data_IF_918484654291
#
_entry.id   IF_918484654291
#
_cell.length_a   1.000
_cell.length_b   1.000
_cell.length_c   1.000
_cell.angle_alpha   90.00
_cell.angle_beta   90.00
_cell.angle_gamma   90.00
#
_symmetry.space_group_name_H-M   'P 1'
#
loop_
_entity.id
_entity.type
_entity.pdbx_description
1 polymer ?
#
# COMPACT_ATOMS: atom_id res chain seq x y z
N UNK A 1 17.46 -19.11 -19.38
CA UNK A 1 16.13 -19.10 -18.88
C UNK A 1 16.73 -17.82 -17.77
N UNK A 2 15.88 -16.73 -17.87
CA UNK A 2 15.82 -15.67 -17.51
C UNK A 2 15.47 -15.59 -16.11
N UNK A 3 15.96 -15.42 -14.89
CA UNK A 3 15.08 -15.05 -13.94
C UNK A 3 14.77 -13.95 -13.92
N UNK A 4 13.24 -13.35 -13.51
CA UNK A 4 12.75 -13.09 -13.27
C UNK A 4 12.90 -12.12 -12.57
N UNK A 5 13.21 -10.97 -12.00
CA UNK A 5 13.32 -10.05 -11.34
C UNK A 5 12.43 -9.97 -10.93
N UNK A 6 11.65 -10.27 -9.02
CA UNK A 6 10.98 -9.83 -8.66
C UNK A 6 10.36 -8.65 -8.77
N UNK A 7 8.72 -8.39 -9.35
CA UNK A 7 8.10 -7.11 -9.64
C UNK A 7 7.97 -6.66 -8.07
N UNK A 8 8.05 -5.51 -7.78
CA UNK A 8 8.03 -4.60 -6.88
C UNK A 8 6.43 -4.88 -6.12
N UNK A 9 6.09 -5.69 -4.63
CA UNK A 9 5.18 -6.25 -4.50
C UNK A 9 4.19 -5.68 -4.53
N UNK A 10 3.20 -5.92 -5.61
CA UNK A 10 1.84 -5.94 -5.15
C UNK A 10 1.50 -6.09 -4.28
N UNK A 11 0.98 -4.84 -2.67
CA UNK A 11 0.19 -5.49 -1.64
C UNK A 11 -1.38 -5.87 -1.85
N UNK A 12 -1.61 -6.80 -1.91
CA UNK A 12 -2.78 -7.99 -1.93
C UNK A 12 -3.48 -7.68 -0.42
N UNK A 13 -4.52 -7.13 -0.66
CA UNK A 13 -5.33 -7.55 0.60
C UNK A 13 -6.33 -8.54 0.41
N UNK A 14 -6.41 -9.79 1.76
CA UNK A 14 -7.66 -10.51 1.50
C UNK A 14 -8.72 -10.34 2.33
N UNK A 15 -10.00 -9.85 2.09
CA UNK A 15 -11.18 -10.16 2.60
C UNK A 15 -11.73 -11.45 2.84
N UNK A 16 -11.97 -11.78 3.98
CA UNK A 16 -12.30 -13.40 4.39
C UNK A 16 -13.73 -13.23 4.55
N UNK A 17 -14.67 -13.74 3.50
CA UNK A 17 -16.30 -13.97 4.09
C UNK A 17 -16.73 -15.42 4.49
N UNK A 18 -17.59 -15.32 5.34
CA UNK A 18 -18.80 -15.90 5.70
C UNK A 18 -20.00 -15.91 4.71
N UNK A 19 -20.51 -16.73 4.47
CA UNK A 19 -21.43 -16.88 3.66
C UNK A 19 -23.04 -17.91 3.54
N UNK A 20 -23.97 -17.26 4.31
CA UNK A 20 -25.05 -17.72 4.96
C UNK A 20 -26.01 -17.29 4.14
N UNK A 21 -27.17 -18.41 3.50
CA UNK A 21 -28.07 -18.76 2.75
C UNK A 21 -29.57 -19.38 3.05
N UNK A 22 -30.67 -19.21 2.72
CA UNK A 22 -31.91 -20.08 2.81
C UNK A 22 -31.72 -21.09 2.44
N UNK A 23 -31.03 -21.58 1.22
CA UNK A 23 -31.22 -22.66 0.62
C UNK A 23 -29.79 -23.33 0.02
N UNK A 24 -29.29 -24.73 0.16
CA UNK A 24 -27.99 -24.90 -0.99
C UNK A 24 -27.68 -24.34 -2.44
N UNK A 25 -28.86 -24.17 -3.08
CA UNK A 25 -28.75 -23.56 -4.37
C UNK A 25 -28.39 -22.01 -4.47
N UNK A 26 -29.26 -21.52 -3.26
CA UNK A 26 -28.99 -19.75 -3.48
C UNK A 26 -27.41 -19.61 -3.64
N UNK A 27 -27.25 -20.70 -2.17
CA UNK A 27 -25.73 -20.69 -1.56
C UNK A 27 -24.59 -20.42 -2.75
N UNK A 28 -25.10 -21.27 -3.63
CA UNK A 28 -23.91 -21.92 -4.74
C UNK A 28 -24.11 -20.97 -5.51
N UNK A 29 -24.97 -20.42 -5.66
CA UNK A 29 -25.46 -19.23 -7.05
C UNK A 29 -24.87 -18.05 -6.20
N UNK A 30 -24.70 -17.76 -5.19
CA UNK A 30 -24.06 -16.49 -4.72
C UNK A 30 -22.46 -16.55 -4.43
N UNK A 31 -22.16 -17.58 -4.46
CA UNK A 31 -20.22 -18.30 -4.77
C UNK A 31 -19.85 -17.88 -5.98
N UNK A 32 -20.75 -18.27 -6.83
CA UNK A 32 -20.66 -18.38 -8.09
C UNK A 32 -20.62 -16.22 -8.72
N UNK A 33 -21.81 -15.59 -8.21
CA UNK A 33 -21.71 -14.18 -8.55
C UNK A 33 -20.48 -13.41 -7.60
N UNK A 34 -20.11 -14.09 -6.73
CA UNK A 34 -18.96 -13.43 -5.91
C UNK A 34 -17.59 -13.37 -6.70
N UNK A 35 -17.40 -14.73 -7.24
CA UNK A 35 -16.18 -15.03 -7.99
C UNK A 35 -16.11 -13.89 -9.39
N UNK A 36 -17.59 -13.15 -9.42
CA UNK A 36 -17.29 -12.20 -10.56
C UNK A 36 -17.13 -10.81 -9.83
N UNK A 37 -16.81 -10.73 -8.81
CA UNK A 37 -16.17 -9.45 -8.29
C UNK A 37 -15.17 -9.07 -8.09
N UNK A 38 -14.37 -8.27 -9.20
CA UNK A 38 -13.22 -8.29 -9.16
C UNK A 38 -12.47 -7.00 -8.70
N UNK A 39 -11.76 -6.79 -7.67
CA UNK A 39 -11.12 -5.46 -7.81
C UNK A 39 -9.55 -5.86 -7.33
N UNK A 40 -8.91 -4.44 -7.99
CA UNK A 40 -7.36 -4.40 -8.11
C UNK A 40 -6.84 -4.64 -6.82
N UNK A 41 -5.84 -5.20 -6.52
CA UNK A 41 -4.89 -5.70 -5.02
C UNK A 41 -5.96 -6.25 -4.09
N UNK A 42 -7.38 -7.21 -4.01
CA UNK A 42 -8.06 -7.09 -3.28
C UNK A 42 -8.56 -8.81 -3.79
N UNK A 43 -8.42 -9.94 -2.70
CA UNK A 43 -9.11 -11.12 -2.69
C UNK A 43 -10.10 -11.22 -1.67
N UNK A 44 -11.25 -11.67 -2.26
CA UNK A 44 -12.22 -12.32 -1.59
C UNK A 44 -12.00 -13.75 -1.35
N UNK A 45 -12.19 -14.22 -0.20
CA UNK A 45 -11.80 -15.63 0.09
C UNK A 45 -13.06 -15.84 0.72
N UNK A 46 -13.86 -16.68 0.13
CA UNK A 46 -14.93 -17.51 0.88
C UNK A 46 -13.83 -18.62 2.17
N UNK A 47 -14.15 -17.94 2.85
CA UNK A 47 -13.44 -19.08 4.55
C UNK A 47 -14.74 -20.21 4.48
N UNK A 48 -15.94 -19.49 4.75
CA UNK A 48 -17.08 -20.48 5.91
C UNK A 48 -18.32 -20.44 5.13
N UNK A 49 -19.30 -21.37 4.79
CA UNK A 49 -20.45 -21.36 4.04
C UNK A 49 -21.07 -22.21 4.80
N UNK A 50 -22.63 -21.85 4.56
CA UNK A 50 -23.63 -22.54 5.47
C UNK A 50 -25.27 -21.73 5.78
N UNK A 51 -26.40 -22.67 5.62
CA UNK A 51 -27.68 -22.55 5.36
C UNK A 51 -28.14 -22.28 7.00
N UNK A 52 -28.96 -20.89 6.54
CA UNK A 52 -30.18 -20.64 7.63
C UNK A 52 -29.07 -19.58 8.18
N UNK A 53 -29.97 -18.98 9.49
CA UNK A 53 -30.06 -17.60 9.95
C UNK A 53 -28.42 -17.34 10.25
N UNK A 54 -28.03 -16.58 10.56
CA UNK A 54 -26.87 -15.90 10.74
C UNK A 54 -26.68 -16.14 12.47
N UNK A 55 -26.16 -17.35 13.21
CA UNK A 55 -25.67 -17.45 14.65
C UNK A 55 -24.85 -17.02 15.84
N UNK A 56 -25.03 -16.89 16.54
CA UNK A 56 -24.16 -16.61 17.45
C UNK A 56 -22.42 -17.35 16.72
N UNK A 57 -22.60 -18.78 16.86
CA UNK A 57 -21.48 -19.50 16.50
C UNK A 57 -20.53 -19.02 14.93
N UNK A 58 -22.10 -18.45 14.27
CA UNK A 58 -21.34 -17.77 12.44
C UNK A 58 -20.42 -16.71 13.19
N UNK A 59 -20.83 -15.45 14.17
CA UNK A 59 -20.27 -14.74 14.69
C UNK A 59 -19.10 -15.06 15.02
N UNK A 60 -18.96 -15.93 16.41
CA UNK A 60 -17.24 -16.65 17.05
C UNK A 60 -16.47 -17.04 15.90
N UNK A 61 -16.77 -17.41 14.98
CA UNK A 61 -16.08 -18.11 14.09
C UNK A 61 -15.10 -16.98 13.37
N UNK A 62 -16.31 -16.01 12.52
CA UNK A 62 -15.94 -15.05 12.03
C UNK A 62 -14.81 -14.24 12.86
N UNK A 63 -14.83 -13.80 13.96
CA UNK A 63 -14.03 -13.43 15.27
C UNK A 63 -12.72 -13.43 15.00
N UNK A 64 -12.30 -15.13 14.71
CA UNK A 64 -11.46 -15.98 14.65
C UNK A 64 -10.24 -15.41 13.44
N UNK A 65 -10.66 -14.70 12.68
CA UNK A 65 -10.51 -14.39 11.35
C UNK A 65 -10.21 -12.60 11.11
N UNK A 66 -9.24 -12.30 11.29
CA UNK A 66 -9.23 -10.72 10.98
C UNK A 66 -9.93 -9.70 9.88
N UNK A 67 -10.86 -8.82 9.87
CA UNK A 67 -11.96 -8.50 8.83
C UNK A 67 -12.61 -9.45 8.19
N UNK A 68 -12.96 -10.51 8.51
CA UNK A 68 -13.81 -11.21 8.06
C UNK A 68 -15.23 -10.67 7.97
N UNK A 69 -16.07 -10.80 6.86
CA UNK A 69 -17.21 -9.98 6.72
C UNK A 69 -18.49 -11.38 6.64
N UNK A 70 -19.77 -11.07 7.09
CA UNK A 70 -20.45 -12.40 6.94
C UNK A 70 -21.43 -11.98 6.19
N UNK A 71 -22.00 -12.48 5.34
CA UNK A 71 -22.85 -12.29 4.42
C UNK A 71 -23.80 -12.89 4.28
N UNK A 72 -25.25 -12.64 4.20
CA UNK A 72 -26.41 -13.42 4.43
C UNK A 72 -27.27 -13.30 2.99
N UNK A 73 -27.73 -13.81 2.31
CA UNK A 73 -28.59 -13.51 1.67
C UNK A 73 -30.28 -14.84 2.08
N UNK A 74 -31.25 -13.72 1.47
CA UNK A 74 -32.49 -14.20 2.15
C UNK A 74 -32.60 -14.85 3.73
N UNK A 75 -31.76 -14.34 4.73
CA UNK A 75 -31.86 -14.80 5.74
C UNK A 75 -31.49 -13.71 7.11
N UNK A 76 -31.61 -14.28 8.10
CA UNK A 76 -32.08 -13.09 9.22
C UNK A 76 -30.73 -13.47 10.22
N UNK A 77 -30.50 -12.46 10.89
CA UNK A 77 -29.68 -12.35 11.98
C UNK A 77 -30.30 -12.93 13.39
N UNK A 78 -29.70 -13.68 13.68
CA UNK A 78 -30.29 -14.34 15.40
C UNK A 78 -29.77 -13.12 16.65
N UNK A 79 -30.83 -13.18 17.42
CA UNK A 79 -30.98 -11.65 18.57
C UNK A 79 -29.10 -11.58 19.12
N UNK A 80 -28.86 -13.16 19.34
CA UNK A 80 -27.60 -13.23 20.09
C UNK A 80 -26.52 -13.17 19.47
N UNK A 81 -26.41 -13.47 17.59
CA UNK A 81 -25.61 -13.62 16.96
C UNK A 81 -25.40 -11.49 16.89
N UNK A 82 -26.33 -10.94 16.52
CA UNK A 82 -26.69 -9.81 16.54
C UNK A 82 -25.63 -8.80 17.84
N UNK A 83 -26.21 -9.03 19.20
CA UNK A 83 -25.57 -8.37 19.58
C UNK A 83 -23.92 -8.65 20.04
N UNK A 84 -23.32 -9.88 19.69
CA UNK A 84 -22.35 -10.24 19.39
C UNK A 84 -21.53 -9.69 18.24
N UNK A 85 -21.55 -9.46 16.94
CA UNK A 85 -21.45 -8.69 16.25
C UNK A 85 -21.21 -7.03 16.56
N UNK A 86 -21.92 -6.83 16.55
CA UNK A 86 -22.28 -5.39 17.32
C UNK A 86 -20.98 -4.87 18.58
N UNK A 87 -20.79 -5.53 19.33
CA UNK A 87 -19.84 -5.67 20.62
C UNK A 87 -18.89 -5.53 19.95
N UNK A 88 -18.66 -7.18 19.43
CA UNK A 88 -17.13 -7.34 18.57
C UNK A 88 -16.82 -6.40 17.36
N UNK A 89 -17.40 -5.72 16.75
CA UNK A 89 -17.00 -5.01 15.51
C UNK A 89 -17.24 -5.81 14.22
N UNK A 90 -17.77 -7.14 14.51
CA UNK A 90 -18.25 -7.91 13.05
C UNK A 90 -18.71 -7.55 12.23
N UNK A 91 -18.60 -7.10 10.65
CA UNK A 91 -19.72 -6.76 9.90
C UNK A 91 -20.36 -7.96 9.59
N UNK A 92 -21.60 -7.94 9.72
CA UNK A 92 -22.79 -8.56 8.92
C UNK A 92 -23.55 -7.48 7.80
N UNK A 93 -23.65 -8.41 6.72
CA UNK A 93 -24.79 -7.46 5.46
C UNK A 93 -25.57 -8.52 5.25
N UNK A 94 -26.76 -8.22 5.26
CA UNK A 94 -27.93 -9.04 4.90
C UNK A 94 -28.48 -8.10 3.41
N UNK A 95 -28.88 -9.28 2.48
CA UNK A 95 -29.50 -8.93 1.50
C UNK A 95 -30.24 -9.96 0.90
N UNK A 96 -31.78 -9.15 -0.20
CA UNK A 96 -32.63 -10.11 -0.31
C UNK A 96 -32.73 -10.40 -1.93
N UNK A 97 -31.71 -9.25 -2.78
CA UNK A 97 -31.22 -9.05 -4.10
C UNK A 97 -29.39 -8.96 -4.47
N UNK A 98 -29.53 -9.88 -4.90
CA UNK A 98 -28.13 -10.91 -5.67
C UNK A 98 -26.79 -9.04 -6.04
N UNK A 99 -27.72 -8.50 -7.02
CA UNK A 99 -27.11 -7.47 -7.50
C UNK A 99 -26.73 -6.22 -6.46
N UNK A 100 -27.63 -6.43 -5.22
CA UNK A 100 -27.46 -5.38 -3.72
C UNK A 100 -26.04 -5.74 -3.35
N UNK A 101 -26.07 -7.30 -3.24
CA UNK A 101 -25.14 -8.00 -2.34
C UNK A 101 -23.61 -7.14 -3.14
N UNK A 102 -24.01 -7.73 -4.11
CA UNK A 102 -22.26 -7.24 -5.24
C UNK A 102 -21.73 -6.48 -5.58
N UNK A 103 -23.07 -4.94 -5.72
CA UNK A 103 -22.44 -3.57 -5.65
C UNK A 103 -22.03 -3.57 -4.37
N UNK A 104 -23.01 -3.87 -2.87
CA UNK A 104 -22.39 -3.30 -1.67
C UNK A 104 -20.57 -3.96 -1.45
N UNK A 105 -20.32 -5.28 -2.05
CA UNK A 105 -19.28 -5.79 -1.73
C UNK A 105 -18.31 -5.16 -2.65
N UNK A 106 -18.55 -4.88 -3.71
CA UNK A 106 -17.87 -4.28 -4.42
C UNK A 106 -16.96 -2.62 -3.60
N UNK A 107 -18.42 -1.85 -3.23
CA UNK A 107 -18.15 -0.88 -2.37
C UNK A 107 -16.91 -0.80 -1.18
N UNK A 108 -17.59 -2.00 -0.74
CA UNK A 108 -16.65 -2.46 0.81
C UNK A 108 -15.22 -2.96 0.52
N UNK A 109 -14.75 -3.79 -0.62
CA UNK A 109 -13.96 -3.76 -1.24
C UNK A 109 -13.00 -2.96 -1.30
N UNK A 110 -13.38 -1.78 -2.41
CA UNK A 110 -12.74 -0.38 -2.47
C UNK A 110 -12.48 0.25 -1.55
N UNK A 111 -13.07 0.04 -0.60
CA UNK A 111 -13.16 1.26 0.83
C UNK A 111 -11.75 0.20 1.62
N UNK A 112 -11.68 -1.15 1.73
CA UNK A 112 -10.70 -1.90 2.37
C UNK A 112 -9.54 -1.97 1.49
N UNK A 113 -9.34 -1.01 0.35
CA UNK A 113 -8.17 -1.39 -0.87
C UNK A 113 -6.59 -1.07 0.45
N UNK A 114 -5.90 -1.23 0.23
CA UNK A 114 -4.65 -0.92 0.34
C UNK A 114 -4.10 -0.18 0.12
N UNK A 115 -3.43 0.73 0.86
CA UNK A 115 -3.07 2.07 0.47
C UNK A 115 -1.61 1.60 0.16
N UNK A 116 -1.11 1.37 -1.42
CA UNK A 116 -0.22 1.34 -1.79
C UNK A 116 1.22 2.99 -1.17
N UNK A 117 2.13 2.68 -0.99
CA UNK A 117 2.86 3.56 -0.54
C UNK A 117 3.98 3.45 -1.92
N UNK A 118 3.86 4.10 -3.20
CA UNK A 118 4.51 4.45 -4.34
C UNK A 118 5.47 5.51 -3.68
N UNK A 119 7.06 5.17 -4.46
CA UNK A 119 8.28 5.81 -4.29
C UNK A 119 8.04 6.60 -6.07
N UNK A 120 7.67 7.84 -5.76
CA UNK A 120 7.61 8.58 -7.09
C UNK A 120 8.58 9.19 -6.94
N UNK A 121 10.10 8.84 -7.78
CA UNK A 121 10.93 10.03 -7.97
C UNK A 121 10.77 10.97 -8.43
N UNK A 122 11.32 12.04 -7.81
CA UNK A 122 11.17 13.58 -8.27
C UNK A 122 12.78 13.95 -9.14
N UNK A 123 13.44 13.39 -8.87
CA UNK A 123 14.65 13.96 -9.76
C UNK A 123 16.01 12.69 -9.50
N UNK A 124 16.68 12.95 -10.59
CA UNK A 124 17.96 12.50 -10.52
C UNK A 124 19.20 13.31 -9.61
N UNK A 125 20.68 13.28 -9.66
CA UNK A 125 21.79 14.10 -9.63
C UNK A 125 22.80 13.03 -9.51
N UNK A 126 24.05 13.36 -10.29
CA UNK A 126 24.94 13.25 -10.27
C UNK A 126 26.01 13.46 -9.19
N UNK A 127 26.63 12.87 -8.65
CA UNK A 127 27.89 13.64 -7.16
C UNK A 127 29.60 13.89 -8.41
N UNK A 128 29.79 15.08 -8.13
CA UNK A 128 30.90 15.63 -8.70
C UNK A 128 32.08 15.37 -7.57
N UNK A 129 31.68 16.10 -6.49
CA UNK A 129 33.06 16.28 -5.20
C UNK A 129 32.10 16.10 -3.90
N UNK A 130 32.74 15.32 -3.17
CA UNK A 130 32.91 15.33 -1.44
C UNK A 130 33.53 16.06 -1.07
N UNK A 131 33.40 16.92 -0.11
CA UNK A 131 33.76 18.08 0.71
C UNK A 131 33.65 17.71 2.28
N UNK A 132 33.09 17.46 3.25
CA UNK A 132 33.05 17.63 4.02
C UNK A 132 32.35 16.25 4.91
N UNK A 133 32.84 15.55 5.79
CA UNK A 133 31.57 14.45 6.38
C UNK A 133 32.17 14.90 8.08
N UNK A 134 30.78 15.06 8.94
CA UNK A 134 30.52 15.03 10.55
C UNK A 134 29.84 13.72 10.96
N UNK A 135 30.00 12.27 11.62
CA UNK A 135 29.41 11.59 11.52
C UNK A 135 28.53 11.14 10.50
N UNK A 136 26.88 11.32 10.59
CA UNK A 136 26.24 10.45 9.62
C UNK A 136 25.60 11.69 8.52
N UNK A 137 26.36 13.49 8.80
CA UNK A 137 26.32 14.47 7.85
C UNK A 137 27.49 14.53 7.01
N UNK A 138 26.65 14.62 5.38
CA UNK A 138 27.89 15.01 4.71
C UNK A 138 27.73 15.86 3.80
N UNK A 139 28.42 17.06 3.57
CA UNK A 139 28.63 18.19 2.36
C UNK A 139 28.71 17.44 0.79
N UNK A 140 28.24 17.55 -0.18
CA UNK A 140 28.35 17.41 -1.33
C UNK A 140 28.15 17.78 -1.97
N UNK A 141 28.72 17.97 -3.77
CA UNK A 141 28.34 18.96 -5.06
C UNK A 141 28.44 18.17 -5.49
N UNK A 142 27.46 18.33 -6.59
CA UNK A 142 27.09 17.75 -7.87
C UNK A 142 25.82 18.81 -8.76
N UNK A 143 25.59 17.54 -9.76
CA UNK A 143 24.81 18.35 -11.13
C UNK A 143 23.15 17.55 -11.23
N UNK A 144 22.08 18.05 -11.23
CA UNK A 144 20.81 17.15 -11.29
C UNK A 144 21.07 17.00 -12.86
N UNK A 145 20.48 15.90 -13.37
CA UNK A 145 20.56 14.83 -14.56
C UNK A 145 19.05 14.64 -14.72
N UNK A 146 18.48 15.02 -14.21
CA UNK A 146 16.90 14.13 -14.58
C UNK A 146 15.47 15.51 -13.79
N UNK A 147 15.10 16.26 -13.55
CA UNK A 147 13.83 16.23 -12.99
C UNK A 147 14.40 17.23 -12.27
N UNK A 148 13.32 17.31 -10.32
CA UNK A 148 14.32 18.39 -9.85
C UNK A 148 14.34 17.54 -8.07
N UNK A 149 15.35 18.17 -7.82
CA UNK A 149 15.71 18.16 -6.06
C UNK A 149 14.86 18.76 -5.12
N UNK A 150 14.20 18.22 -5.01
CA UNK A 150 13.79 19.66 -3.43
C UNK A 150 14.58 19.13 -2.27
N UNK A 151 14.16 20.32 -1.32
CA UNK A 151 14.84 20.53 -0.15
C UNK A 151 14.33 19.61 0.56
N UNK A 152 14.96 19.20 1.94
CA UNK A 152 13.99 17.89 2.98
C UNK A 152 13.39 16.68 2.04
N UNK A 153 13.95 16.60 0.73
CA UNK A 153 13.46 14.90 0.61
C UNK A 153 14.35 14.00 0.72
N UNK A 154 13.81 12.88 0.50
CA UNK A 154 14.61 11.62 0.83
C UNK A 154 15.29 11.10 -0.35
N UNK A 155 16.71 10.46 -0.57
CA UNK A 155 17.06 10.16 -1.66
C UNK A 155 17.54 8.77 -1.80
N UNK A 156 17.33 7.88 -2.34
CA UNK A 156 18.66 6.40 -2.46
C UNK A 156 19.73 7.29 -3.03
N UNK A 157 20.18 6.38 -2.37
CA UNK A 157 22.20 6.42 -2.86
C UNK A 157 22.28 5.42 -3.54
N UNK A 158 22.75 5.39 -4.82
CA UNK A 158 23.21 4.77 -6.19
C UNK A 158 24.50 4.55 -6.13
N UNK A 159 25.27 3.48 -6.26
CA UNK A 159 26.39 2.99 -7.07
C UNK A 159 26.64 1.95 -7.78
N UNK A 160 27.23 2.60 -9.20
CA UNK A 160 27.42 1.49 -10.55
C UNK A 160 25.68 1.52 -10.53
N UNK A 161 24.57 1.75 -10.26
CA UNK A 161 23.32 1.77 -10.62
C UNK A 161 22.39 0.52 -9.29
N UNK A 162 23.20 0.32 -8.42
CA UNK A 162 22.51 -0.17 -7.30
C UNK A 162 22.51 0.50 -6.19
N UNK A 163 21.17 0.75 -5.26
CA UNK A 163 20.82 0.98 -4.12
C UNK A 163 21.72 0.27 -3.07
N UNK A 164 22.48 1.47 -2.39
CA UNK A 164 23.49 1.33 -1.44
C UNK A 164 23.27 1.71 -0.20
N UNK A 165 21.94 2.62 -0.11
CA UNK A 165 21.50 3.18 0.55
C UNK A 165 20.52 3.93 0.64
N UNK A 166 20.08 4.94 1.78
CA UNK A 166 18.75 5.92 1.97
C UNK A 166 19.74 7.21 2.61
N UNK A 167 19.16 8.56 1.81
CA UNK A 167 19.88 9.76 3.18
C UNK A 167 18.69 10.92 2.86
N UNK A 168 18.55 12.17 3.82
CA UNK A 168 17.82 12.49 3.47
C UNK A 168 18.37 13.92 3.44
N UNK A 169 17.93 15.10 2.67
CA UNK A 169 18.45 16.17 2.29
C UNK A 169 18.02 17.19 2.98
N UNK A 170 19.52 17.60 4.04
CA UNK A 170 19.12 18.31 5.42
C UNK A 170 18.93 20.18 4.75
N UNK A 171 20.14 20.41 3.92
CA UNK A 171 19.98 21.71 3.30
C UNK A 171 20.47 21.62 1.45
N UNK A 172 20.18 22.98 0.65
CA UNK A 172 20.52 22.87 -0.62
C UNK A 172 20.50 24.18 -0.89
N UNK A 173 21.81 23.86 -2.02
CA UNK A 173 22.12 25.68 -2.36
C UNK A 173 22.34 25.82 -4.02
N UNK A 174 22.36 26.47 -4.20
CA UNK A 174 22.32 26.49 -5.86
C UNK A 174 23.27 28.03 -5.74
N UNK A 175 24.52 27.72 -6.68
CA UNK A 175 25.60 29.39 -6.71
C UNK A 175 25.70 30.06 -5.08
N UNK A 176 26.14 28.88 -4.26
CA UNK A 176 25.96 29.04 -2.91
C UNK A 176 24.85 29.69 -1.90
N UNK A 177 23.84 30.08 -2.65
CA UNK A 177 22.42 30.33 -2.12
C UNK A 177 21.69 29.09 -1.99
N UNK A 178 20.82 29.16 -0.17
CA UNK A 178 19.86 28.41 -0.04
C UNK A 178 18.67 28.71 -0.75
N UNK A 179 18.39 27.44 -1.59
CA UNK A 179 17.28 26.59 -2.83
C UNK A 179 16.52 26.04 -1.92
N UNK A 180 15.41 25.97 -1.97
CA UNK A 180 14.31 25.48 -1.45
C UNK A 180 13.93 24.05 -2.75
N UNK A 181 14.63 23.91 -3.98
CA UNK A 181 14.85 23.13 -5.04
C UNK A 181 15.58 23.24 -6.11
N UNK A 182 16.76 22.82 -6.93
CA UNK A 182 17.57 22.43 -7.73
C UNK A 182 16.78 21.73 -9.02
N UNK A 183 16.42 22.39 -9.97
CA UNK A 183 15.92 21.86 -11.35
C UNK A 183 17.26 21.10 -12.18
N UNK A 184 16.78 20.59 -13.23
CA UNK A 184 18.04 19.31 -14.51
C UNK A 184 18.50 20.80 -14.61
N UNK A 185 19.95 20.45 -15.26
CA UNK A 185 20.91 20.84 -15.85
C UNK A 185 21.73 21.81 -14.88
N UNK A 186 21.45 22.02 -13.74
CA UNK A 186 21.90 23.17 -12.42
C UNK A 186 22.51 22.48 -11.40
N UNK A 187 23.29 22.77 -11.04
CA UNK A 187 24.96 22.63 -10.04
C UNK A 187 24.75 22.86 -8.90
N UNK A 188 24.19 21.72 -7.95
CA UNK A 188 24.31 22.20 -6.16
C UNK A 188 25.32 21.86 -5.57
N UNK A 189 25.20 22.11 -4.37
CA UNK A 189 25.51 22.16 -3.05
C UNK A 189 24.76 21.67 -1.95
N UNK A 190 24.57 20.39 -1.64
CA UNK A 190 24.24 20.47 -0.41
C UNK A 190 24.47 19.28 0.31
N UNK A 191 23.80 19.25 2.11
CA UNK A 191 23.68 18.44 2.76
C UNK A 191 22.93 17.03 3.55
N UNK A 192 23.76 16.42 3.60
CA UNK A 192 23.14 14.96 3.10
C UNK A 192 22.76 14.04 4.72
N UNK A 193 22.44 13.71 5.30
CA UNK A 193 22.41 12.80 6.44
C UNK A 193 21.90 11.51 6.01
N UNK A 194 23.25 10.60 5.66
CA UNK A 194 22.83 9.42 5.70
C UNK A 194 23.83 8.41 6.53
N UNK A 195 23.52 7.39 7.19
CA UNK A 195 24.95 6.32 7.92
C UNK A 195 25.95 5.75 6.53
N UNK A 196 25.56 6.07 5.10
CA UNK A 196 26.36 5.60 4.38
C UNK A 196 26.88 6.72 3.57
N UNK A 197 28.59 6.94 2.87
CA UNK A 197 29.28 7.35 3.02
C UNK A 197 29.21 7.53 1.13
N UNK A 198 28.52 8.80 1.20
CA UNK A 198 28.48 9.12 -0.73
C UNK A 198 29.66 9.76 -0.88
N UNK A 199 30.00 8.90 -2.23
CA UNK A 199 31.24 9.03 -2.70
C UNK A 199 31.18 9.65 -4.51
N UNK A 200 32.30 10.01 -4.54
CA UNK A 200 32.09 11.11 -5.98
C UNK A 200 31.82 9.98 -7.11
N UNK A 201 31.38 10.28 -8.10
CA UNK A 201 30.25 9.13 -9.02
C UNK A 201 29.29 8.36 -8.68
N UNK A 202 29.25 8.64 -6.95
CA UNK A 202 27.37 7.87 -7.12
C UNK A 202 26.28 8.78 -7.71
N UNK A 203 25.24 8.50 -8.09
CA UNK A 203 23.74 9.11 -8.09
C UNK A 203 23.22 9.09 -6.92
N UNK A 204 22.27 9.75 -6.78
CA UNK A 204 21.43 9.90 -5.96
C UNK A 204 20.28 10.46 -7.13
N UNK A 205 18.63 9.82 -6.47
CA UNK A 205 17.54 9.81 -6.92
C UNK A 205 16.68 10.32 -5.45
N UNK A 206 16.08 11.23 -6.01
CA UNK A 206 15.23 11.67 -4.99
C UNK A 206 14.18 11.40 -5.13
N UNK A 207 13.28 10.86 -4.33
CA UNK A 207 11.99 10.36 -4.47
C UNK A 207 10.43 10.88 -3.20
N UNK A 208 9.32 10.55 -3.72
CA UNK A 208 8.60 11.19 -2.46
C UNK A 208 7.51 9.83 -2.47
N UNK A 209 7.33 10.15 -1.46
CA UNK A 209 5.98 8.57 -1.08
C UNK A 209 4.80 9.08 -1.04
N UNK A 210 3.95 8.61 -1.98
CA UNK A 210 2.76 8.91 -2.70
C UNK A 210 1.57 7.81 -2.24
N UNK A 211 0.60 8.15 -1.24
CA UNK A 211 -0.10 7.36 -1.34
C UNK A 211 -1.41 7.04 -2.38
N UNK A 212 -1.66 5.78 -2.83
CA UNK A 212 -2.14 5.15 -3.89
C UNK A 212 -3.31 4.11 -3.87
#
# INVERSE_FOLDING_TARGET
>A
PERATPEEGVITATIPLTLKADTQGTLEALEKEIEKVSVENIILKVTQKGIGNVSESDVRLALGVPGAIILGFNVKTEPRGKDLAEREGVTIALFDIIYKLTEWLLEESTRRKPKVKIEETTGKAKIIRCFSKDKDKQVIGGKVTEGIIPLNATVKILRRNFEIGRGKIIELQQQKIKAKEVAEGNEFGMMIDSKLDVAEGDALEAFRVVEK
#
